data_IF_012309333456
#
_entry.id   IF_012309333456
#
_cell.length_a   1.000
_cell.length_b   1.000
_cell.length_c   1.000
_cell.angle_alpha   90.00
_cell.angle_beta   90.00
_cell.angle_gamma   90.00
#
_symmetry.space_group_name_H-M   'P 1'
#
loop_
_entity.id
_entity.type
_entity.pdbx_description
1 polymer ?
#
# COMPACT_ATOMS: atom_id res chain seq x y z
N UNK A 1 -3.17 39.84 -19.18
CA UNK A 1 -4.66 39.75 -19.37
C UNK A 1 -5.58 41.14 -19.78
N UNK A 2 -6.87 40.68 -20.82
CA UNK A 2 -7.47 39.46 -20.31
C UNK A 2 -8.01 39.06 -21.94
N UNK A 3 -9.17 38.35 -21.63
CA UNK A 3 -10.13 37.68 -20.81
C UNK A 3 -10.37 36.14 -21.57
N UNK A 4 -11.12 35.47 -20.05
CA UNK A 4 -11.05 34.09 -19.94
C UNK A 4 -12.53 33.74 -21.24
N UNK A 5 -12.51 32.50 -21.97
CA UNK A 5 -13.60 32.19 -22.41
C UNK A 5 -14.01 30.97 -21.89
N UNK A 6 -15.56 30.77 -21.75
CA UNK A 6 -16.38 30.29 -21.02
C UNK A 6 -16.48 28.90 -21.61
N UNK A 7 -17.06 27.88 -20.93
CA UNK A 7 -17.52 26.42 -21.28
C UNK A 7 -18.65 26.53 -22.16
N UNK A 8 -18.99 25.57 -23.03
CA UNK A 8 -20.10 25.29 -23.96
C UNK A 8 -20.33 23.97 -23.80
N UNK A 9 -21.09 23.40 -23.04
CA UNK A 9 -21.73 21.79 -23.23
C UNK A 9 -23.07 21.93 -24.06
N UNK A 10 -23.31 21.08 -25.03
CA UNK A 10 -23.93 21.05 -25.84
C UNK A 10 -24.69 19.35 -25.68
N UNK A 11 -26.12 19.22 -24.66
CA UNK A 11 -26.38 17.83 -24.54
C UNK A 11 -27.72 17.79 -25.65
N UNK A 12 -27.61 17.42 -27.07
CA UNK A 12 -28.34 17.20 -27.76
C UNK A 12 -28.27 16.34 -28.52
N UNK A 13 -29.34 15.23 -29.45
CA UNK A 13 -30.87 15.22 -28.99
C UNK A 13 -31.47 13.90 -28.51
N UNK A 14 -32.62 14.09 -28.55
CA UNK A 14 -34.08 13.28 -28.55
C UNK A 14 -33.80 12.68 -29.47
N UNK A 15 -34.49 11.91 -30.14
CA UNK A 15 -36.00 11.36 -30.77
C UNK A 15 -36.58 10.46 -30.48
N UNK A 16 -37.57 10.32 -30.91
CA UNK A 16 -39.11 9.82 -29.96
C UNK A 16 -39.09 8.62 -30.45
N UNK A 17 -40.19 7.85 -30.25
CA UNK A 17 -40.93 6.62 -30.54
C UNK A 17 -41.86 6.87 -31.93
N UNK A 18 -42.18 5.15 -32.25
CA UNK A 18 -43.65 5.52 -32.56
C UNK A 18 -44.05 3.95 -32.74
N UNK A 19 -45.25 3.71 -33.37
CA UNK A 19 -45.68 2.00 -33.24
C UNK A 19 -46.93 1.61 -34.07
N UNK A 20 -47.50 0.58 -34.53
CA UNK A 20 -47.17 -0.38 -33.55
C UNK A 20 -46.33 -1.89 -33.71
N UNK A 21 -46.63 -3.01 -34.43
CA UNK A 21 -48.22 -4.01 -33.88
C UNK A 21 -47.49 -5.64 -33.91
N UNK A 22 -48.48 -6.40 -33.82
CA UNK A 22 -48.38 -7.51 -33.15
C UNK A 22 -47.83 -8.69 -34.40
N UNK A 23 -47.18 -9.69 -33.85
CA UNK A 23 -47.12 -11.08 -34.67
C UNK A 23 -46.26 -12.34 -34.04
N UNK A 24 -46.94 -13.08 -34.08
CA UNK A 24 -45.78 -14.82 -33.13
C UNK A 24 -44.58 -14.72 -33.27
N UNK A 25 -43.98 -15.09 -32.27
CA UNK A 25 -42.86 -15.82 -32.04
C UNK A 25 -42.13 -16.48 -32.43
N UNK A 26 -40.47 -16.74 -32.62
CA UNK A 26 -40.22 -17.73 -32.00
C UNK A 26 -39.07 -17.42 -30.86
N UNK A 27 -38.88 -18.19 -29.83
CA UNK A 27 -37.96 -18.15 -28.51
C UNK A 27 -36.14 -18.46 -29.24
N UNK A 28 -35.70 -17.62 -30.13
CA UNK A 28 -33.97 -18.03 -30.00
C UNK A 28 -33.58 -17.05 -28.82
N UNK A 29 -33.17 -18.49 -27.73
CA UNK A 29 -32.44 -17.74 -26.45
C UNK A 29 -30.50 -17.35 -27.39
N UNK A 30 -30.90 -16.26 -27.11
CA UNK A 30 -29.63 -15.38 -27.65
C UNK A 30 -29.00 -15.40 -26.29
N UNK A 31 -27.75 -15.91 -25.85
CA UNK A 31 -26.97 -15.71 -24.75
C UNK A 31 -26.14 -14.41 -25.26
N UNK A 32 -27.08 -13.32 -24.63
CA UNK A 32 -26.24 -11.96 -25.05
C UNK A 32 -25.21 -11.58 -23.38
N UNK A 33 -24.27 -11.69 -23.42
CA UNK A 33 -23.14 -11.88 -22.90
C UNK A 33 -22.35 -10.31 -22.48
N UNK A 34 -23.28 -10.20 -21.24
CA UNK A 34 -23.44 -8.83 -21.26
C UNK A 34 -21.69 -8.56 -20.52
N UNK A 35 -20.40 -8.98 -20.66
CA UNK A 35 -19.51 -8.92 -20.60
C UNK A 35 -19.25 -7.45 -21.11
N UNK A 36 -19.48 -6.00 -20.81
CA UNK A 36 -18.74 -4.98 -20.82
C UNK A 36 -17.11 -5.10 -20.41
N UNK A 37 -16.31 -5.86 -21.18
CA UNK A 37 -14.89 -5.89 -21.42
C UNK A 37 -14.31 -4.38 -21.26
N UNK A 38 -13.95 -4.12 -19.72
CA UNK A 38 -13.40 -2.76 -19.73
C UNK A 38 -11.88 -3.27 -20.34
N UNK A 39 -11.94 -2.72 -21.61
CA UNK A 39 -10.84 -2.42 -21.86
C UNK A 39 -9.56 -2.19 -20.97
N UNK A 40 -8.30 -2.73 -21.38
CA UNK A 40 -7.57 -2.06 -20.40
C UNK A 40 -7.07 -1.15 -21.07
N UNK A 41 -7.03 0.13 -20.35
CA UNK A 41 -6.31 1.01 -20.27
C UNK A 41 -5.22 1.94 -20.20
N UNK A 42 -4.18 1.11 -21.38
CA UNK A 42 -3.13 1.55 -21.10
C UNK A 42 -2.78 3.04 -21.39
N UNK A 43 -2.48 3.81 -20.08
CA UNK A 43 -2.21 5.22 -20.29
C UNK A 43 -0.47 5.28 -20.91
N UNK A 44 -0.71 6.14 -22.07
CA UNK A 44 0.85 6.30 -22.86
C UNK A 44 1.75 7.20 -21.59
N UNK A 45 2.95 6.01 -21.50
CA UNK A 45 3.78 6.95 -20.37
C UNK A 45 4.53 7.85 -21.40
N UNK A 46 4.33 9.27 -20.33
CA UNK A 46 4.38 10.27 -20.55
C UNK A 46 6.17 9.98 -21.09
N UNK A 47 6.53 10.35 -21.95
CA UNK A 47 7.89 11.12 -22.40
C UNK A 47 8.79 11.64 -21.39
N UNK A 48 9.27 10.60 -20.65
CA UNK A 48 10.90 11.36 -20.30
C UNK A 48 11.46 12.25 -20.73
N UNK A 49 11.13 13.65 -20.44
CA UNK A 49 12.01 14.71 -20.90
C UNK A 49 13.65 14.91 -20.99
N UNK A 50 14.46 13.65 -20.38
CA UNK A 50 15.69 13.57 -20.44
C UNK A 50 16.52 13.51 -21.77
N UNK A 51 16.50 14.38 -22.57
CA UNK A 51 17.32 14.82 -23.11
C UNK A 51 18.99 14.63 -22.78
N UNK A 52 20.00 14.52 -23.42
CA UNK A 52 21.39 13.80 -23.06
C UNK A 52 21.71 14.96 -21.90
N UNK A 53 21.40 15.36 -20.77
CA UNK A 53 22.04 15.94 -20.19
C UNK A 53 23.38 15.81 -19.45
N UNK A 54 24.48 16.06 -19.67
CA UNK A 54 25.63 15.55 -19.08
C UNK A 54 26.19 16.20 -18.10
N UNK A 55 25.91 15.86 -16.82
CA UNK A 55 26.37 16.74 -15.47
C UNK A 55 28.02 16.48 -15.70
N UNK A 56 28.80 17.32 -15.69
CA UNK A 56 30.35 16.67 -14.98
C UNK A 56 30.42 16.68 -13.55
N UNK A 57 31.54 16.01 -13.63
CA UNK A 57 31.76 15.64 -12.25
C UNK A 57 31.77 16.82 -11.09
N UNK A 58 31.17 17.21 -10.61
CA UNK A 58 31.52 18.70 -9.64
C UNK A 58 31.63 18.27 -8.54
N UNK A 59 31.83 17.32 -7.76
CA UNK A 59 32.10 16.67 -6.57
C UNK A 59 30.97 17.01 -5.58
N UNK A 60 30.18 17.67 -5.58
CA UNK A 60 29.16 17.72 -4.48
C UNK A 60 28.23 16.45 -4.61
N UNK A 61 28.26 16.65 -2.74
CA UNK A 61 27.65 15.44 -2.24
C UNK A 61 26.12 15.79 -2.79
N UNK A 62 25.54 14.44 -3.03
CA UNK A 62 24.05 14.28 -3.56
C UNK A 62 23.64 15.72 -4.35
N UNK A 63 24.69 16.31 -5.22
CA UNK A 63 24.38 17.44 -6.09
C UNK A 63 24.10 18.71 -5.51
N UNK A 64 24.19 18.94 -4.30
CA UNK A 64 23.92 19.98 -3.50
C UNK A 64 25.36 20.81 -3.34
N UNK A 65 25.03 21.76 -4.17
CA UNK A 65 26.10 22.94 -4.03
C UNK A 65 26.94 23.11 -2.06
N UNK A 66 28.26 22.86 -2.02
CA UNK A 66 28.91 23.22 -0.49
C UNK A 66 28.23 24.64 -0.08
N UNK A 67 27.70 24.89 1.24
CA UNK A 67 27.07 25.99 1.87
C UNK A 67 25.24 26.76 1.69
N UNK A 68 24.71 25.62 0.44
CA UNK A 68 23.40 25.90 0.10
C UNK A 68 22.55 24.58 1.76
N UNK A 69 21.43 25.09 1.68
CA UNK A 69 21.03 24.98 2.58
C UNK A 69 20.16 23.28 2.05
N UNK A 70 20.26 22.18 2.66
CA UNK A 70 19.22 21.33 1.80
C UNK A 70 17.57 21.46 1.59
N UNK A 71 16.72 21.35 0.84
CA UNK A 71 15.31 21.51 0.98
C UNK A 71 14.72 20.35 0.62
N UNK A 72 13.82 20.19 2.42
CA UNK A 72 12.85 19.19 2.05
C UNK A 72 12.43 18.33 1.38
N UNK A 73 12.32 17.78 0.14
CA UNK A 73 11.38 17.10 -0.99
C UNK A 73 9.97 17.17 -0.58
N UNK A 74 9.35 17.16 0.76
CA UNK A 74 7.93 17.42 1.05
C UNK A 74 7.62 15.36 0.93
N UNK A 75 8.08 14.69 0.30
CA UNK A 75 7.95 13.49 0.80
C UNK A 75 8.96 12.59 1.56
N UNK A 76 9.29 13.17 1.87
CA UNK A 76 10.38 12.75 3.44
C UNK A 76 9.99 12.91 4.12
N UNK A 77 9.26 13.74 5.03
CA UNK A 77 8.51 13.74 6.18
C UNK A 77 7.40 12.78 6.31
N UNK A 78 6.79 12.43 5.06
CA UNK A 78 5.60 10.93 5.30
C UNK A 78 6.44 9.93 5.50
N UNK A 79 7.53 10.05 4.77
CA UNK A 79 8.61 8.75 4.76
C UNK A 79 9.16 8.57 5.71
N UNK A 80 9.78 9.40 6.96
CA UNK A 80 10.97 9.06 7.71
C UNK A 80 9.79 8.63 9.17
N UNK A 81 8.55 9.84 9.32
CA UNK A 81 7.38 9.50 10.16
C UNK A 81 7.28 8.18 9.94
N UNK A 82 6.43 7.73 8.74
CA UNK A 82 5.57 6.62 8.54
C UNK A 82 6.38 5.35 8.42
N UNK A 83 7.69 5.23 7.80
CA UNK A 83 8.22 4.24 7.63
C UNK A 83 9.30 4.04 9.00
N UNK A 84 9.90 4.73 9.83
CA UNK A 84 10.90 4.49 10.96
C UNK A 84 9.97 4.62 12.38
N UNK A 85 8.73 5.54 12.15
CA UNK A 85 7.95 5.35 13.24
C UNK A 85 7.05 3.69 13.17
N UNK A 86 7.05 2.92 11.67
CA UNK A 86 6.62 1.87 11.78
C UNK A 86 7.67 1.11 12.13
N UNK A 87 8.97 0.88 12.55
CA UNK A 87 10.11 0.28 12.72
C UNK A 87 9.84 0.47 14.63
N UNK A 88 9.77 1.52 14.78
CA UNK A 88 10.00 1.63 16.48
C UNK A 88 8.56 0.71 17.02
N UNK A 89 7.85 1.23 16.36
CA UNK A 89 6.18 0.76 16.63
C UNK A 89 6.62 -0.76 16.62
N UNK A 90 7.19 -1.84 15.52
CA UNK A 90 7.45 -3.07 15.32
C UNK A 90 8.14 -3.43 16.21
N UNK A 91 9.07 -2.98 16.63
CA UNK A 91 10.29 -2.72 18.17
C UNK A 91 9.58 -3.25 19.44
N UNK A 92 8.55 -1.96 19.43
CA UNK A 92 7.74 -2.29 20.77
C UNK A 92 6.93 -3.17 20.69
N UNK A 93 5.94 -3.33 19.91
CA UNK A 93 5.25 -4.24 19.55
C UNK A 93 5.51 -6.07 19.86
N UNK A 94 7.04 -6.04 19.23
CA UNK A 94 8.07 -7.17 19.70
C UNK A 94 8.27 -7.39 20.81
N UNK A 95 8.89 -6.81 21.63
CA UNK A 95 9.28 -6.68 22.65
C UNK A 95 8.29 -7.25 24.11
N UNK A 96 6.66 -6.51 23.68
CA UNK A 96 6.09 -6.89 24.70
C UNK A 96 4.83 -7.79 23.95
N UNK A 97 5.42 -8.93 22.57
CA UNK A 97 4.90 -10.17 22.58
C UNK A 97 4.82 -11.28 23.73
N UNK A 98 3.62 -11.58 24.49
CA UNK A 98 3.38 -12.42 25.44
C UNK A 98 4.02 -13.87 24.96
N UNK A 99 5.07 -14.42 26.17
CA UNK A 99 5.36 -15.71 25.45
C UNK A 99 4.76 -16.94 25.97
N UNK A 100 3.61 -16.78 24.55
CA UNK A 100 3.10 -18.14 24.01
C UNK A 100 3.71 -19.46 24.06
N UNK A 101 5.08 -19.56 23.98
CA UNK A 101 5.73 -20.89 24.23
C UNK A 101 5.35 -21.83 24.76
N UNK A 102 5.46 -23.43 24.44
CA UNK A 102 4.82 -24.36 24.80
C UNK A 102 6.03 -24.50 26.17
N UNK A 103 7.12 -24.08 25.84
CA UNK A 103 8.39 -24.39 26.55
C UNK A 103 8.38 -24.09 28.30
N UNK A 104 7.71 -22.44 28.43
CA UNK A 104 7.27 -21.98 29.73
C UNK A 104 6.52 -23.31 30.53
N UNK A 105 5.51 -22.97 29.49
CA UNK A 105 4.62 -24.08 30.43
C UNK A 105 5.11 -25.84 30.85
N UNK A 106 5.94 -26.17 29.92
CA UNK A 106 6.61 -27.30 29.88
C UNK A 106 7.95 -27.66 30.88
N UNK A 107 8.23 -26.43 31.17
CA UNK A 107 9.31 -26.45 32.25
C UNK A 107 9.05 -26.02 33.36
N UNK A 108 7.48 -25.28 33.76
CA UNK A 108 6.76 -25.20 34.66
C UNK A 108 6.19 -26.44 35.02
N UNK A 109 5.86 -27.17 34.50
CA UNK A 109 5.21 -28.58 34.66
C UNK A 109 6.20 -29.62 35.20
N UNK A 110 7.05 -29.61 33.70
CA UNK A 110 8.54 -30.23 34.62
C UNK A 110 9.06 -29.95 35.89
N UNK A 111 9.64 -28.84 36.30
CA UNK A 111 10.01 -28.30 37.39
C UNK A 111 8.41 -29.04 38.61
N UNK A 112 6.98 -28.97 38.76
CA UNK A 112 6.36 -29.85 39.08
C UNK A 112 6.38 -31.45 39.90
N UNK A 113 6.67 -31.79 38.38
CA UNK A 113 7.09 -33.24 38.74
C UNK A 113 8.57 -33.63 39.34
N UNK A 114 8.78 -32.80 39.10
CA UNK A 114 10.86 -32.70 39.62
C UNK A 114 10.54 -32.64 41.90
N UNK A 115 9.60 -31.14 41.76
CA UNK A 115 9.30 -31.07 42.95
C UNK A 115 8.47 -32.72 43.90
N UNK A 116 7.12 -32.85 43.33
CA UNK A 116 6.63 -33.97 43.25
C UNK A 116 7.74 -35.18 43.73
N UNK A 117 8.67 -35.53 42.93
CA UNK A 117 9.60 -36.76 42.85
C UNK A 117 10.71 -36.05 43.89
N UNK A 118 10.58 -34.84 44.39
CA UNK A 118 11.19 -35.12 45.88
C UNK A 118 12.77 -34.73 45.68
N UNK A 119 13.42 -34.61 44.58
CA UNK A 119 14.67 -34.94 44.33
C UNK A 119 15.44 -33.53 43.66
N UNK A 120 14.78 -32.05 43.75
CA UNK A 120 15.82 -31.05 43.68
C UNK A 120 15.65 -30.02 44.97
N UNK A 121 17.01 -29.09 45.16
CA UNK A 121 17.26 -28.33 46.43
C UNK A 121 17.71 -27.56 45.75
N UNK A 122 16.89 -26.63 46.37
CA UNK A 122 16.25 -25.15 45.91
C UNK A 122 18.08 -23.85 45.83
N UNK A 123 17.79 -23.74 44.29
CA UNK A 123 19.01 -23.04 44.24
C UNK A 123 19.24 -21.49 44.59
N UNK A 124 18.07 -20.87 45.32
CA UNK A 124 18.26 -19.58 45.48
C UNK A 124 19.39 -19.55 46.68
N UNK A 125 19.57 -20.13 47.40
CA UNK A 125 20.74 -20.10 48.57
C UNK A 125 22.01 -20.09 47.84
N UNK A 126 22.41 -20.16 46.58
CA UNK A 126 23.57 -20.05 45.64
C UNK A 126 24.38 -18.88 45.13
N UNK A 127 23.34 -17.73 45.57
CA UNK A 127 24.65 -16.66 45.71
C UNK A 127 24.68 -15.39 44.24
#
# INVERSE_FOLDING_TARGET
MPPIRPSSCVRAARAAATLTTTTTAPSTTTLATGGAARLFSSTSRAAGAHGPSYDPPSGWLFGVKPGEKYQNEGWEGPFFYGFCGSLVLFTIAYAFKPDTSIQTWALEEARRRLEAEGILEDPEVKK
#
